data_IF_572180493479
#
_entry.id   IF_572180493479
#
_cell.length_a   1.000
_cell.length_b   1.000
_cell.length_c   1.000
_cell.angle_alpha   90.00
_cell.angle_beta   90.00
_cell.angle_gamma   90.00
#
_symmetry.space_group_name_H-M   'P 1'
#
loop_
_entity.id
_entity.type
_entity.pdbx_description
1 polymer ?
#
# COMPACT_ATOMS: atom_id res chain seq x y z
N UNK A 1 -6.62 15.78 14.82
CA UNK A 1 -5.94 17.03 14.45
C UNK A 1 -6.62 18.00 12.99
N UNK A 2 -7.36 19.66 13.93
CA UNK A 2 -7.20 20.31 13.02
C UNK A 2 -6.30 21.10 11.97
N UNK A 3 -7.16 21.15 10.58
CA UNK A 3 -5.88 21.47 9.60
C UNK A 3 -6.03 22.88 9.40
N UNK A 4 -7.41 23.17 9.27
CA UNK A 4 -7.95 24.65 9.37
C UNK A 4 -7.11 25.62 9.35
N UNK A 5 -7.04 25.72 10.42
CA UNK A 5 -5.93 27.23 11.18
C UNK A 5 -4.61 26.82 10.21
N UNK A 6 -4.21 26.02 9.74
CA UNK A 6 -2.51 25.34 9.11
C UNK A 6 -3.58 26.21 7.54
N UNK A 7 -4.29 26.33 6.91
CA UNK A 7 -4.68 27.02 6.04
C UNK A 7 -4.95 27.81 5.49
N UNK A 8 -5.05 28.97 6.72
CA UNK A 8 -4.81 30.50 6.83
C UNK A 8 -4.10 31.09 6.41
N UNK A 9 -4.06 32.19 5.48
CA UNK A 9 -2.91 33.26 5.06
C UNK A 9 -2.08 33.74 6.13
N UNK A 10 -0.66 33.77 6.04
CA UNK A 10 0.08 34.30 6.95
C UNK A 10 -0.08 35.78 7.24
N UNK A 11 -0.71 36.70 6.18
CA UNK A 11 -1.23 37.58 6.13
C UNK A 11 -1.65 38.06 4.97
N UNK A 12 -2.37 39.34 4.94
CA UNK A 12 -2.86 39.79 3.59
C UNK A 12 -1.74 39.97 2.31
N UNK A 13 -0.62 40.85 2.70
CA UNK A 13 0.48 41.05 1.70
C UNK A 13 1.35 39.79 1.12
N UNK A 14 1.72 38.58 1.94
CA UNK A 14 2.43 37.77 1.82
C UNK A 14 1.40 36.33 2.59
N UNK A 15 0.28 35.69 1.69
CA UNK A 15 -0.38 34.77 2.21
C UNK A 15 0.26 32.87 2.16
N UNK A 16 1.87 33.29 2.31
CA UNK A 16 2.91 32.25 2.21
C UNK A 16 3.68 32.65 3.39
N UNK A 17 4.27 33.93 3.76
CA UNK A 17 5.44 34.54 4.94
C UNK A 17 6.94 34.51 4.20
N UNK A 18 7.46 33.98 4.68
CA UNK A 18 8.65 34.40 4.50
C UNK A 18 9.50 32.97 4.33
N UNK A 19 10.89 32.80 3.58
CA UNK A 19 11.22 31.80 3.86
C UNK A 19 12.66 31.54 4.90
N UNK A 20 11.85 30.85 5.09
CA UNK A 20 12.92 29.94 6.53
C UNK A 20 13.97 29.02 6.26
N UNK A 21 14.71 28.85 5.26
CA UNK A 21 15.60 28.27 5.04
C UNK A 21 16.62 27.97 6.35
N UNK A 22 17.18 29.36 6.80
CA UNK A 22 18.08 29.24 7.32
C UNK A 22 17.77 29.94 9.02
N UNK A 23 16.66 29.57 9.03
CA UNK A 23 15.95 30.04 10.41
C UNK A 23 16.88 29.16 11.29
N UNK A 24 16.57 29.58 13.11
CA UNK A 24 17.00 28.10 13.79
C UNK A 24 15.58 27.45 14.37
N UNK A 25 15.01 27.59 13.52
CA UNK A 25 13.30 26.81 13.71
C UNK A 25 13.38 26.10 12.94
N UNK A 26 14.33 25.81 11.73
CA UNK A 26 14.14 24.81 10.72
C UNK A 26 15.36 24.04 11.14
N UNK A 27 16.78 24.79 11.59
CA UNK A 27 17.73 23.86 12.22
C UNK A 27 17.62 22.95 13.58
N UNK A 28 16.44 23.62 14.32
CA UNK A 28 15.95 23.09 15.52
C UNK A 28 14.59 21.93 15.42
N UNK A 29 14.31 21.68 14.45
CA UNK A 29 13.35 20.56 13.69
C UNK A 29 14.27 19.62 13.06
N UNK A 30 15.17 19.99 12.38
CA UNK A 30 16.21 19.41 11.44
C UNK A 30 16.93 18.22 12.72
N UNK A 31 17.56 19.03 13.69
CA UNK A 31 18.17 18.40 14.53
C UNK A 31 17.09 17.65 15.44
N UNK A 32 15.83 18.14 15.62
CA UNK A 32 15.20 17.26 16.86
C UNK A 32 14.54 15.64 15.85
N UNK A 33 13.98 16.04 14.91
CA UNK A 33 14.35 14.53 14.17
C UNK A 33 15.25 13.65 13.74
N UNK A 34 16.65 13.49 14.34
CA UNK A 34 17.82 12.99 14.41
C UNK A 34 17.28 11.79 15.51
N UNK A 35 17.37 10.58 15.61
CA UNK A 35 17.46 9.63 15.88
C UNK A 35 18.97 9.12 15.81
N UNK A 36 19.38 7.79 16.44
CA UNK A 36 20.58 7.34 16.83
C UNK A 36 20.23 5.53 16.48
N UNK A 37 20.79 4.89 15.45
CA UNK A 37 20.18 3.51 15.15
C UNK A 37 20.93 2.51 16.39
N UNK A 38 19.95 2.38 17.35
CA UNK A 38 20.04 1.16 18.48
C UNK A 38 21.25 0.16 18.30
N UNK A 39 20.82 -0.34 16.90
CA UNK A 39 21.58 -1.80 15.98
C UNK A 39 23.15 -1.49 16.40
N UNK A 40 23.80 0.18 16.29
CA UNK A 40 25.13 0.06 15.73
C UNK A 40 25.52 0.19 16.92
N UNK A 41 26.96 -0.43 17.15
CA UNK A 41 27.64 -0.63 18.26
C UNK A 41 28.79 0.62 18.36
N UNK A 42 28.42 1.21 19.41
CA UNK A 42 28.70 2.91 19.92
C UNK A 42 30.17 2.54 19.96
N UNK A 43 30.78 1.56 20.42
CA UNK A 43 32.28 1.51 20.69
C UNK A 43 32.35 1.93 22.53
N UNK A 44 33.32 1.84 22.58
CA UNK A 44 33.84 2.43 24.07
C UNK A 44 33.39 3.50 24.58
N UNK A 45 32.25 4.25 23.75
CA UNK A 45 31.79 5.70 24.26
C UNK A 45 30.13 5.65 23.98
N UNK A 46 29.88 5.33 25.29
CA UNK A 46 28.51 4.83 25.49
C UNK A 46 27.67 5.95 25.53
N UNK A 47 26.95 6.98 24.84
CA UNK A 47 26.28 8.02 24.62
C UNK A 47 24.74 7.47 24.80
N UNK A 48 23.94 8.47 25.68
CA UNK A 48 22.37 8.29 25.36
C UNK A 48 21.81 7.97 24.00
N UNK A 49 21.32 7.52 23.37
CA UNK A 49 20.55 6.97 22.07
C UNK A 49 19.72 8.59 21.75
N UNK A 50 20.06 9.18 21.12
CA UNK A 50 18.96 10.44 20.28
C UNK A 50 17.80 9.64 20.04
N UNK A 51 17.08 10.02 20.75
CA UNK A 51 15.70 9.97 20.32
C UNK A 51 14.95 11.21 19.67
N UNK A 52 14.25 10.84 18.42
CA UNK A 52 13.93 11.69 17.90
C UNK A 52 11.94 12.64 18.71
N UNK A 53 12.30 13.96 19.13
CA UNK A 53 11.28 14.82 19.65
C UNK A 53 10.36 14.96 18.72
N UNK A 54 9.10 14.00 18.31
CA UNK A 54 8.10 14.19 17.45
C UNK A 54 6.81 15.57 18.24
N UNK A 55 6.80 15.74 19.20
CA UNK A 55 6.01 16.87 19.92
C UNK A 55 6.61 18.12 19.58
N UNK A 56 8.15 17.98 19.72
CA UNK A 56 8.48 18.94 19.14
C UNK A 56 8.71 19.26 17.84
N UNK A 57 8.60 18.66 17.19
CA UNK A 57 9.05 18.90 15.57
C UNK A 57 7.45 19.00 15.12
N UNK A 58 6.20 18.29 15.68
CA UNK A 58 4.86 18.65 15.06
C UNK A 58 4.55 20.43 15.72
N UNK A 59 4.76 20.45 16.99
CA UNK A 59 4.61 22.11 17.78
C UNK A 59 5.05 22.78 16.59
N UNK A 60 7.02 22.79 16.22
CA UNK A 60 7.09 23.93 16.14
C UNK A 60 6.86 23.99 14.40
N UNK A 61 6.12 23.14 13.94
CA UNK A 61 6.28 23.28 11.97
C UNK A 61 4.60 23.44 12.22
N UNK A 62 3.78 23.27 13.19
CA UNK A 62 2.43 23.60 12.92
C UNK A 62 2.54 25.83 13.68
N UNK A 63 3.61 25.95 14.34
CA UNK A 63 3.62 27.47 14.59
C UNK A 63 4.04 27.83 13.69
N UNK A 64 4.93 27.63 12.43
CA UNK A 64 5.69 28.04 11.86
C UNK A 64 4.55 28.09 10.54
N UNK A 65 4.12 26.90 10.31
CA UNK A 65 2.93 26.91 8.96
C UNK A 65 1.25 28.06 9.31
N UNK A 66 1.03 28.43 10.76
CA UNK A 66 -0.02 29.52 10.94
C UNK A 66 0.67 30.71 10.69
N UNK A 67 2.18 30.97 11.17
CA UNK A 67 2.35 32.26 11.47
C UNK A 67 3.67 32.58 10.92
N UNK A 68 4.70 31.99 10.03
CA UNK A 68 5.47 32.71 9.60
C UNK A 68 5.79 32.31 8.16
N UNK A 69 5.48 30.88 7.87
CA UNK A 69 5.71 30.46 6.84
C UNK A 69 5.05 28.94 6.25
N UNK A 70 4.43 29.12 4.66
CA UNK A 70 4.38 27.86 4.04
C UNK A 70 4.97 27.30 3.33
N UNK A 71 5.65 25.92 3.58
CA UNK A 71 6.85 25.51 2.48
C UNK A 71 6.69 23.81 2.68
N UNK A 72 6.79 23.62 1.59
CA UNK A 72 6.80 22.23 1.27
C UNK A 72 7.66 21.46 2.29
N UNK A 73 8.80 22.22 2.46
CA UNK A 73 9.47 21.18 3.85
C UNK A 73 8.96 20.49 5.55
N UNK A 74 8.19 21.47 5.13
CA UNK A 74 7.45 22.11 6.81
C UNK A 74 6.42 20.75 6.69
N UNK A 75 6.00 20.56 5.46
CA UNK A 75 4.96 19.81 5.18
C UNK A 75 5.79 18.20 5.39
N UNK A 76 6.62 17.84 4.93
CA UNK A 76 7.33 17.06 4.93
C UNK A 76 7.51 16.36 6.46
N UNK A 77 8.07 17.14 7.20
CA UNK A 77 8.66 17.27 8.62
C UNK A 77 7.27 17.21 9.60
N UNK A 78 6.11 18.01 9.26
CA UNK A 78 4.91 17.17 10.21
C UNK A 78 3.98 16.11 9.86
N UNK A 79 4.21 15.65 8.72
CA UNK A 79 4.06 14.55 8.16
C UNK A 79 4.72 13.39 8.93
N UNK A 80 5.82 13.59 9.30
CA UNK A 80 6.45 12.37 9.32
C UNK A 80 6.38 12.64 11.44
N UNK A 81 6.03 13.81 11.79
CA UNK A 81 5.66 13.88 13.33
C UNK A 81 4.14 13.36 13.74
N UNK A 82 2.98 13.17 12.61
CA UNK A 82 1.78 13.07 12.88
C UNK A 82 2.10 12.05 12.71
N UNK A 83 2.84 11.19 11.70
CA UNK A 83 2.88 9.41 11.63
C UNK A 83 3.54 9.01 12.50
N UNK A 84 4.43 9.32 13.11
CA UNK A 84 4.57 9.09 14.54
C UNK A 84 3.68 9.09 15.71
N UNK A 85 3.14 10.17 16.29
CA UNK A 85 2.52 10.72 17.11
C UNK A 85 0.47 10.06 17.11
N UNK A 86 0.38 9.88 15.94
CA UNK A 86 -1.35 9.98 15.86
C UNK A 86 -1.50 8.57 14.34
N UNK A 87 -0.24 7.81 13.97
CA UNK A 87 -0.21 6.81 13.39
C UNK A 87 -0.92 7.15 12.08
N UNK A 88 -2.04 6.03 11.69
CA UNK A 88 -2.57 6.36 10.10
C UNK A 88 -3.73 7.65 9.98
N UNK A 89 -4.33 8.11 11.22
CA UNK A 89 -5.08 9.39 11.02
C UNK A 89 -4.33 10.36 11.20
N UNK A 90 -2.97 10.64 11.49
CA UNK A 90 -1.81 11.57 11.66
C UNK A 90 -1.29 11.39 10.02
N UNK A 91 -0.98 10.61 9.27
CA UNK A 91 -1.00 10.55 7.95
C UNK A 91 -1.34 10.86 7.57
N UNK A 92 -3.42 10.61 6.95
CA UNK A 92 -4.26 11.15 6.40
C UNK A 92 -4.65 12.25 6.75
N UNK A 93 -3.92 12.85 7.80
CA UNK A 93 -4.70 14.29 7.82
C UNK A 93 -3.00 15.09 7.26
N UNK A 94 -2.10 14.86 7.30
CA UNK A 94 -1.10 15.21 6.81
C UNK A 94 -1.08 14.95 5.04
N UNK A 95 -1.53 14.22 4.47
CA UNK A 95 -1.94 14.19 3.42
C UNK A 95 -2.73 15.27 2.49
N UNK A 96 -4.10 15.10 3.44
CA UNK A 96 -4.81 16.53 2.94
C UNK A 96 -4.20 17.61 3.20
N UNK A 97 -3.88 17.84 4.55
CA UNK A 97 -3.11 19.44 4.61
C UNK A 97 -2.26 19.61 3.07
N UNK A 98 -0.98 18.74 2.77
CA UNK A 98 -0.03 18.87 1.89
C UNK A 98 -1.15 18.97 0.52
N UNK A 99 -1.84 18.45 0.03
CA UNK A 99 -2.70 18.76 -0.81
C UNK A 99 -3.60 19.90 -1.14
N UNK A 100 -4.13 20.55 -0.15
CA UNK A 100 -4.69 21.76 0.12
C UNK A 100 -3.95 22.78 0.18
N UNK A 101 -2.93 22.86 0.97
CA UNK A 101 -1.94 23.92 0.62
C UNK A 101 -1.16 23.92 -0.68
N UNK A 102 -1.35 23.24 -1.29
CA UNK A 102 -0.51 22.96 -2.53
C UNK A 102 -1.69 23.59 -3.62
N UNK A 103 -2.34 23.00 -3.78
CA UNK A 103 -3.74 23.38 -4.44
C UNK A 103 -3.95 25.22 -3.91
N UNK A 104 -3.69 25.63 -2.97
CA UNK A 104 -4.64 26.80 -2.52
C UNK A 104 -3.27 28.15 -2.89
N UNK A 105 -2.01 27.55 -2.64
CA UNK A 105 -0.59 28.34 -2.44
C UNK A 105 0.21 28.23 -3.36
N UNK A 106 -0.03 27.25 -4.46
CA UNK A 106 1.18 26.89 -5.32
C UNK A 106 1.96 27.81 -5.95
N UNK A 107 1.63 29.11 -6.36
CA UNK A 107 2.31 30.37 -6.61
C UNK A 107 3.42 30.48 -5.96
N UNK A 108 2.73 30.83 -4.66
CA UNK A 108 3.65 31.76 -3.24
C UNK A 108 4.31 30.85 -2.53
N UNK A 109 3.96 29.62 -2.67
CA UNK A 109 4.59 29.03 -1.40
C UNK A 109 6.03 28.53 -1.89
N UNK A 110 6.79 27.84 -0.34
CA UNK A 110 7.81 27.89 -0.56
C UNK A 110 8.79 26.57 -0.78
N UNK A 111 9.80 26.37 -1.05
CA UNK A 111 10.51 27.39 -1.95
C UNK A 111 9.89 27.96 -3.10
N UNK A 112 9.95 29.13 -3.40
CA UNK A 112 9.49 29.99 -4.50
C UNK A 112 10.49 29.55 -5.66
N UNK A 113 9.69 29.69 -6.88
CA UNK A 113 9.61 28.98 -8.45
C UNK A 113 10.99 30.51 -8.60
N UNK A 114 12.31 30.33 -9.28
CA UNK A 114 12.80 31.06 -9.83
C UNK A 114 12.81 30.77 -11.14
N UNK A 115 12.65 31.44 -12.38
CA UNK A 115 12.55 31.18 -13.59
C UNK A 115 11.91 30.13 -14.55
N UNK A 116 11.11 29.71 -13.58
CA UNK A 116 9.99 28.29 -14.02
C UNK A 116 10.82 26.97 -14.05
N UNK A 117 11.84 26.71 -12.88
CA UNK A 117 12.32 25.70 -12.65
C UNK A 117 11.57 25.15 -11.07
N UNK A 118 11.19 24.32 -11.66
CA UNK A 118 10.16 23.27 -10.88
C UNK A 118 11.21 22.09 -10.00
N UNK A 119 12.52 22.16 -10.21
CA UNK A 119 13.24 20.95 -10.03
C UNK A 119 13.20 20.52 -8.14
N UNK A 120 13.48 21.58 -7.24
CA UNK A 120 13.21 21.93 -6.26
C UNK A 120 12.30 21.72 -5.54
N UNK A 121 11.01 22.28 -6.00
CA UNK A 121 9.77 21.75 -5.52
C UNK A 121 9.66 20.24 -5.61
N UNK A 122 9.61 19.51 -6.94
CA UNK A 122 9.72 18.45 -7.15
C UNK A 122 10.47 17.00 -6.54
N UNK A 123 11.86 17.24 -6.41
CA UNK A 123 12.73 16.95 -5.54
C UNK A 123 12.05 16.50 -4.02
N UNK A 124 11.37 18.00 -3.09
CA UNK A 124 11.25 17.96 -2.18
C UNK A 124 9.51 17.18 -2.02
N UNK A 125 8.58 17.50 -2.84
CA UNK A 125 7.85 16.82 -3.03
C UNK A 125 8.07 14.95 -3.31
N UNK A 126 8.81 14.63 -4.17
CA UNK A 126 9.35 13.33 -4.18
C UNK A 126 9.65 12.94 -2.65
N UNK A 127 10.45 13.88 -2.09
CA UNK A 127 11.10 13.50 -0.64
C UNK A 127 9.79 12.95 0.14
N UNK A 128 8.99 13.81 0.47
CA UNK A 128 7.82 13.80 0.95
C UNK A 128 6.60 12.24 1.06
N UNK A 129 7.05 12.01 -0.81
CA UNK A 129 5.83 10.93 -0.86
C UNK A 129 6.38 9.56 -1.24
N UNK A 130 7.72 9.70 -1.01
CA UNK A 130 8.85 8.16 -1.15
C UNK A 130 8.76 7.77 0.55
N UNK A 131 8.39 8.70 1.15
CA UNK A 131 8.85 8.04 2.87
C UNK A 131 7.19 7.25 3.55
N UNK A 132 6.59 8.07 2.37
CA UNK A 132 4.76 7.20 2.64
C UNK A 132 5.10 5.98 3.26
N UNK A 133 5.15 4.90 2.45
CA UNK A 133 5.27 3.53 2.49
C UNK A 133 5.95 3.12 3.74
N UNK A 134 7.25 3.88 4.32
CA UNK A 134 8.20 3.88 5.52
C UNK A 134 6.98 4.03 6.59
N UNK A 135 6.37 5.14 7.18
CA UNK A 135 5.58 5.55 8.00
C UNK A 135 4.44 4.74 8.05
N UNK A 136 3.61 4.55 6.81
CA UNK A 136 2.52 3.87 6.96
C UNK A 136 3.40 1.96 7.90
N UNK A 137 4.41 1.68 7.11
CA UNK A 137 4.41 0.28 7.52
C UNK A 137 5.27 0.48 8.84
N UNK A 138 5.42 1.43 9.62
CA UNK A 138 6.27 2.25 11.14
C UNK A 138 5.44 2.03 12.38
N UNK A 139 3.94 2.43 11.54
CA UNK A 139 2.15 2.69 12.44
C UNK A 139 1.98 1.33 13.39
N UNK A 140 2.20 1.19 14.47
CA UNK A 140 1.03 -0.18 15.73
C UNK A 140 0.26 -0.73 14.90
N UNK A 141 -0.06 -1.72 15.00
CA UNK A 141 -1.02 -2.44 14.78
C UNK A 141 -1.71 -2.80 16.10
N UNK A 142 -1.04 -2.57 17.34
CA UNK A 142 -1.55 -3.25 18.70
C UNK A 142 -1.18 -1.87 19.43
N UNK A 143 -2.07 -1.61 20.28
CA UNK A 143 -2.29 -0.52 20.88
C UNK A 143 -1.38 -0.78 22.79
N UNK A 144 -0.75 -1.84 23.17
CA UNK A 144 -0.15 -2.49 23.88
C UNK A 144 1.22 -2.66 23.50
N UNK A 145 2.24 -2.62 24.94
CA UNK A 145 3.43 -3.00 24.11
C UNK A 145 3.54 -4.62 23.97
N UNK A 146 4.51 -4.83 22.72
CA UNK A 146 5.35 -4.24 22.37
C UNK A 146 5.14 -2.91 21.04
N UNK A 147 4.21 -3.30 21.47
CA UNK A 147 3.28 -2.11 20.21
C UNK A 147 3.78 -2.45 18.50
N UNK A 148 3.61 -3.88 17.96
CA UNK A 148 4.33 -4.36 16.76
C UNK A 148 3.48 -3.16 15.60
N UNK A 149 4.56 -3.29 14.70
CA UNK A 149 4.12 -2.68 13.27
C UNK A 149 4.01 -3.59 12.25
N UNK A 150 3.77 -3.19 10.99
CA UNK A 150 3.80 -4.21 9.79
C UNK A 150 5.22 -4.65 9.46
N UNK A 151 6.09 -3.36 9.64
CA UNK A 151 7.74 -3.84 9.49
C UNK A 151 8.10 -5.38 10.12
N UNK A 152 7.66 -5.40 11.19
CA UNK A 152 7.84 -7.14 12.79
C UNK A 152 7.41 -7.35 11.58
N UNK A 153 6.01 -7.45 11.38
CA UNK A 153 5.10 -9.02 10.75
C UNK A 153 6.06 -9.22 9.43
N UNK A 154 6.40 -7.90 8.94
CA UNK A 154 6.92 -8.32 7.43
C UNK A 154 8.69 -9.48 7.95
N UNK A 155 9.25 -8.98 8.58
CA UNK A 155 10.08 -9.91 9.66
C UNK A 155 9.96 -10.98 10.07
N UNK A 156 9.12 -11.09 10.88
CA UNK A 156 8.45 -12.52 11.19
C UNK A 156 8.29 -13.28 10.13
N UNK A 157 7.30 -13.17 9.28
CA UNK A 157 7.15 -13.93 7.54
C UNK A 157 8.46 -14.30 7.09
N UNK A 158 9.26 -13.41 7.10
CA UNK A 158 10.45 -13.78 6.67
C UNK A 158 11.33 -14.72 6.92
N UNK A 159 11.72 -14.58 8.63
CA UNK A 159 12.39 -15.65 9.49
C UNK A 159 11.26 -17.09 9.45
N UNK A 160 9.91 -16.76 9.44
CA UNK A 160 9.69 -18.04 9.46
C UNK A 160 9.76 -19.02 7.79
N UNK A 161 9.70 -18.12 6.96
CA UNK A 161 10.21 -18.66 5.32
C UNK A 161 11.33 -19.46 5.47
N UNK A 162 12.38 -18.69 5.68
CA UNK A 162 13.64 -18.94 5.89
C UNK A 162 13.64 -20.17 6.88
N UNK A 163 13.01 -19.94 7.90
CA UNK A 163 13.07 -21.32 9.16
C UNK A 163 12.38 -22.78 7.72
N UNK A 164 11.39 -22.92 7.61
CA UNK A 164 10.75 -23.89 6.57
C UNK A 164 11.77 -24.22 5.37
N UNK A 165 12.01 -23.60 4.54
CA UNK A 165 13.41 -23.85 4.14
C UNK A 165 14.55 -24.13 4.84
N UNK A 166 14.83 -24.53 5.38
CA UNK A 166 16.42 -25.05 6.89
C UNK A 166 15.50 -26.51 7.30
N UNK A 167 14.13 -27.08 7.11
CA UNK A 167 13.84 -27.98 7.73
C UNK A 167 14.65 -29.45 8.11
N UNK A 168 15.65 -29.21 7.33
CA UNK A 168 16.41 -31.12 7.42
C UNK A 168 17.26 -30.58 8.27
N UNK A 169 17.20 -29.67 8.98
CA UNK A 169 18.88 -29.67 10.15
C UNK A 169 18.31 -29.39 11.70
N UNK A 170 17.03 -28.76 11.97
CA UNK A 170 16.50 -28.05 12.94
C UNK A 170 15.61 -27.85 13.48
N UNK A 171 15.50 -29.56 14.55
CA UNK A 171 14.78 -29.58 15.77
C UNK A 171 14.76 -28.55 16.60
N UNK A 172 13.88 -26.89 16.31
CA UNK A 172 14.07 -25.92 17.18
C UNK A 172 12.99 -26.51 18.35
N UNK A 173 13.26 -26.86 19.65
CA UNK A 173 12.01 -27.13 20.63
C UNK A 173 11.37 -25.98 21.47
N UNK A 174 10.06 -25.78 21.68
CA UNK A 174 9.46 -25.34 22.42
C UNK A 174 9.31 -24.02 22.67
N UNK A 175 9.77 -23.24 21.70
CA UNK A 175 9.37 -21.54 21.78
C UNK A 175 8.30 -21.03 20.89
N UNK A 176 7.17 -20.45 21.33
CA UNK A 176 6.12 -19.75 20.46
C UNK A 176 7.09 -18.70 19.38
N UNK A 177 6.70 -18.78 18.48
CA UNK A 177 7.02 -18.23 17.49
C UNK A 177 6.71 -16.48 17.00
N UNK A 178 8.00 -15.70 16.94
CA UNK A 178 7.51 -14.35 17.13
C UNK A 178 6.57 -14.25 16.26
N UNK A 179 5.91 -14.60 15.17
CA UNK A 179 4.80 -14.48 14.22
C UNK A 179 3.39 -14.93 15.13
N UNK A 180 3.50 -16.35 16.19
CA UNK A 180 3.03 -16.44 17.06
C UNK A 180 2.25 -15.72 18.22
N UNK A 181 3.85 -14.55 19.05
CA UNK A 181 3.39 -13.76 19.57
C UNK A 181 2.57 -12.15 19.30
N UNK A 182 2.71 -12.01 18.05
CA UNK A 182 2.33 -11.32 16.85
C UNK A 182 0.79 -11.63 16.93
N UNK A 183 0.41 -12.85 16.57
CA UNK A 183 -1.00 -12.90 16.61
C UNK A 183 -2.24 -12.98 17.94
N UNK A 184 -1.24 -13.58 18.39
CA UNK A 184 -1.77 -13.49 20.08
C UNK A 184 -2.19 -11.79 20.92
N UNK A 185 -0.67 -11.24 20.42
CA UNK A 185 -0.97 -9.58 20.87
C UNK A 185 -2.12 -9.06 20.39
N UNK A 186 -2.54 -9.22 18.67
CA UNK A 186 -3.66 -9.31 17.86
C UNK A 186 -4.54 -9.36 18.43
N UNK A 187 -4.88 -10.54 18.44
CA UNK A 187 -6.63 -11.04 19.29
C UNK A 187 -6.66 -10.47 20.30
N UNK A 188 -5.76 -10.24 21.43
CA UNK A 188 -5.71 -9.71 22.80
C UNK A 188 -5.96 -7.81 22.58
N UNK A 189 -5.82 -7.01 21.44
CA UNK A 189 -6.08 -5.87 21.05
C UNK A 189 -7.52 -5.90 20.73
N UNK A 190 -8.19 -4.34 21.05
CA UNK A 190 -9.57 -4.11 21.05
C UNK A 190 -9.78 -3.98 19.62
N UNK A 191 -11.13 -4.50 19.19
CA UNK A 191 -11.65 -4.63 17.92
C UNK A 191 -12.23 -3.16 17.58
N UNK A 192 -12.92 -1.96 18.04
CA UNK A 192 -12.49 -1.39 18.39
C UNK A 192 -11.41 -0.56 17.14
N UNK A 193 -10.37 -0.64 18.16
CA UNK A 193 -9.16 -0.18 17.53
C UNK A 193 -8.38 -0.50 16.48
N UNK A 194 -8.73 -1.97 16.46
CA UNK A 194 -8.50 -2.28 14.91
C UNK A 194 -9.36 -1.83 13.90
N UNK A 195 -10.78 -1.54 13.96
CA UNK A 195 -11.57 -1.19 12.91
C UNK A 195 -10.91 0.09 12.99
N UNK A 196 -11.06 1.06 13.54
CA UNK A 196 -10.43 2.69 13.73
C UNK A 196 -9.36 2.74 12.93
N UNK A 197 -8.01 1.98 13.56
CA UNK A 197 -7.01 2.04 12.27
C UNK A 197 -7.16 1.72 11.45
N UNK A 198 -8.41 0.52 10.44
CA UNK A 198 -8.18 -0.03 9.27
C UNK A 198 -9.22 1.42 8.72
N UNK A 199 -10.03 1.87 9.44
CA UNK A 199 -11.00 3.03 8.84
C UNK A 199 -9.80 4.39 8.28
N UNK A 200 -8.77 4.93 9.31
CA UNK A 200 -7.34 5.91 9.41
C UNK A 200 -6.90 5.14 7.74
N UNK A 201 -6.12 3.77 8.02
CA UNK A 201 -5.60 3.35 7.24
C UNK A 201 -6.37 3.58 5.66
N UNK A 202 -7.49 3.47 5.23
CA UNK A 202 -8.61 3.38 4.03
C UNK A 202 -8.44 5.10 3.84
N UNK A 203 -8.56 5.69 4.34
CA UNK A 203 -8.72 7.26 4.50
C UNK A 203 -7.50 7.81 3.71
N UNK A 204 -6.28 7.43 3.70
CA UNK A 204 -4.74 7.60 3.42
C UNK A 204 -5.07 7.18 2.14
N UNK A 205 -5.70 6.09 1.75
CA UNK A 205 -6.64 6.48 -0.10
C UNK A 205 -6.75 7.41 -1.00
N UNK A 206 -7.88 7.51 -0.01
CA UNK A 206 -8.82 8.60 -0.66
C UNK A 206 -7.60 10.04 -0.30
N UNK A 207 -6.84 10.39 0.29
CA UNK A 207 -5.99 11.47 0.16
C UNK A 207 -4.59 11.69 -0.67
N UNK A 208 -4.41 10.02 -0.65
CA UNK A 208 -3.29 10.06 -1.87
C UNK A 208 -4.00 10.33 -2.74
N UNK A 209 -4.86 9.74 -3.13
CA UNK A 209 -5.73 10.08 -4.61
C UNK A 209 -5.64 11.40 -4.87
N UNK A 210 -5.80 12.12 -4.15
CA UNK A 210 -6.19 13.36 -4.31
C UNK A 210 -4.95 14.63 -4.70
N UNK A 211 -4.23 13.73 -3.86
CA UNK A 211 -2.60 14.57 -3.51
C UNK A 211 -1.72 14.26 -4.90
N UNK A 212 -2.20 13.56 -5.15
CA UNK A 212 -1.96 12.80 -6.88
C UNK A 212 -2.28 14.14 -8.37
N UNK A 213 -4.14 14.00 -7.92
CA UNK A 213 -4.53 14.25 -9.33
C UNK A 213 -4.01 16.17 -9.20
N UNK A 214 -3.66 16.74 -7.65
CA UNK A 214 -3.23 17.56 -7.47
C UNK A 214 -2.01 18.30 -7.78
N UNK A 215 -1.23 17.07 -7.61
CA UNK A 215 0.41 17.08 -8.30
C UNK A 215 0.44 16.99 -10.01
N UNK A 216 -0.43 16.40 -10.62
CA UNK A 216 -0.56 16.18 -12.64
C UNK A 216 -1.06 17.63 -12.85
N UNK A 217 -1.92 18.44 -11.95
CA UNK A 217 -2.00 19.38 -12.04
C UNK A 217 -1.63 20.69 -12.13
N UNK A 218 -0.59 20.62 -11.36
CA UNK A 218 0.22 21.23 -10.99
C UNK A 218 1.95 21.56 -11.93
N UNK A 219 2.22 20.40 -12.09
CA UNK A 219 3.18 19.87 -12.61
C UNK A 219 3.10 19.32 -14.00
N UNK A 220 1.84 19.30 -14.67
CA UNK A 220 1.89 18.63 -15.81
C UNK A 220 2.78 17.29 -16.39
N UNK A 221 3.88 17.92 -17.14
CA UNK A 221 4.38 16.74 -17.22
C UNK A 221 6.16 16.52 -16.82
N UNK A 222 5.99 17.03 -16.04
CA UNK A 222 7.14 17.35 -14.80
C UNK A 222 6.45 16.53 -13.42
N UNK A 223 5.20 15.71 -13.22
CA UNK A 223 4.78 15.25 -12.53
C UNK A 223 5.36 13.86 -12.41
N UNK A 224 5.81 13.61 -10.68
CA UNK A 224 6.62 12.40 -10.82
C UNK A 224 5.70 11.18 -10.55
N UNK A 225 6.24 10.00 -11.23
CA UNK A 225 6.07 8.73 -11.30
C UNK A 225 5.29 8.22 -9.87
N UNK A 226 3.99 7.79 -9.63
CA UNK A 226 3.39 7.59 -8.20
C UNK A 226 3.88 5.77 -8.25
N UNK A 227 3.50 5.26 -9.88
CA UNK A 227 3.20 3.51 -9.75
C UNK A 227 4.36 3.23 -8.86
N UNK A 228 5.38 3.52 -8.32
CA UNK A 228 6.09 2.41 -7.03
C UNK A 228 5.35 2.61 -5.93
N UNK A 229 5.11 3.76 -5.65
CA UNK A 229 4.28 4.19 -4.30
C UNK A 229 3.01 3.29 -4.08
N UNK A 230 1.84 3.45 -5.38
CA UNK A 230 0.84 2.84 -5.55
C UNK A 230 0.83 0.92 -5.01
N UNK A 231 1.92 0.67 -5.62
CA UNK A 231 2.70 -0.72 -5.41
C UNK A 231 2.53 -0.88 -3.88
N UNK A 232 3.44 -0.02 -3.58
CA UNK A 232 3.72 -0.48 -1.86
C UNK A 232 2.07 -0.48 -1.17
N UNK A 233 1.70 0.85 -1.33
CA UNK A 233 0.69 0.86 -0.70
C UNK A 233 -0.73 -0.26 -0.55
N UNK A 234 -0.91 -0.69 -2.09
CA UNK A 234 -1.31 -1.96 -2.75
C UNK A 234 -1.21 -3.28 -1.84
N UNK A 235 0.29 -3.36 -1.66
CA UNK A 235 0.87 -4.67 -1.27
C UNK A 235 0.46 -4.68 0.89
N UNK A 236 0.70 -3.27 1.18
CA UNK A 236 0.04 -3.06 2.58
C UNK A 236 -1.38 -3.28 3.09
N UNK A 237 -1.88 -2.59 1.94
CA UNK A 237 -3.43 -3.11 2.12
C UNK A 237 -4.00 -4.36 2.19
N UNK A 238 -3.47 -5.02 1.44
CA UNK A 238 -3.34 -6.56 1.02
C UNK A 238 -3.17 -7.23 2.47
N UNK A 239 -1.77 -7.05 2.75
CA UNK A 239 -1.36 -7.06 4.03
C UNK A 239 -2.11 -6.79 5.45
N UNK A 240 -2.65 -5.52 5.75
CA UNK A 240 -3.26 -4.80 6.79
C UNK A 240 -4.66 -5.65 6.96
N UNK A 241 -5.09 -5.70 5.51
CA UNK A 241 -6.81 -6.87 5.30
C UNK A 241 -6.57 -8.02 6.05
N UNK A 242 -5.35 -8.49 5.55
CA UNK A 242 -5.52 -9.88 6.12
C UNK A 242 -5.05 -9.91 7.82
N UNK A 243 -4.59 -9.16 8.14
CA UNK A 243 -3.97 -9.19 9.42
C UNK A 243 -5.11 -8.24 10.52
N UNK A 244 -6.10 -7.67 10.65
CA UNK A 244 -7.52 -7.22 10.69
C UNK A 244 -8.21 -8.12 10.58
N UNK A 245 -8.17 -8.77 9.49
CA UNK A 245 -9.57 -9.64 9.19
C UNK A 245 -11.13 -8.95 8.85
N UNK A 246 -10.70 -8.09 7.93
CA UNK A 246 -11.54 -6.64 7.55
C UNK A 246 -12.98 -7.26 7.15
N UNK A 247 -13.03 -8.25 6.56
CA UNK A 247 -14.29 -8.77 5.91
C UNK A 247 -15.03 -9.40 7.77
N UNK A 248 -14.81 -9.34 8.64
CA UNK A 248 -15.61 -9.21 9.63
C UNK A 248 -16.33 -7.79 10.31
N UNK A 249 -15.69 -6.89 9.95
CA UNK A 249 -15.98 -5.47 9.98
C UNK A 249 -17.39 -5.40 9.88
N UNK A 250 -17.82 -5.76 8.54
CA UNK A 250 -19.34 -5.78 7.82
C UNK A 250 -20.13 -6.11 8.78
N UNK A 251 -20.01 -7.29 9.26
CA UNK A 251 -21.10 -8.01 9.96
C UNK A 251 -21.43 -7.15 11.33
N UNK A 252 -21.10 -6.36 11.64
CA UNK A 252 -21.15 -5.79 12.94
C UNK A 252 -22.12 -4.91 12.59
N UNK A 253 -22.07 -4.25 11.42
CA UNK A 253 -23.03 -2.38 10.98
C UNK A 253 -24.37 -3.46 11.06
N UNK A 254 -24.39 -4.26 9.98
CA UNK A 254 -25.85 -4.78 9.60
C UNK A 254 -26.55 -5.54 11.27
N UNK A 255 -26.17 -5.62 12.03
CA UNK A 255 -26.77 -6.04 13.43
C UNK A 255 -27.69 -5.02 13.93
N UNK A 256 -26.99 -3.48 14.04
CA UNK A 256 -27.78 -2.25 14.43
C UNK A 256 -29.12 -1.67 13.78
N UNK A 257 -29.29 -1.69 13.07
CA UNK A 257 -30.03 -1.36 11.91
C UNK A 257 -31.28 -1.96 11.59
N UNK A 258 -31.73 -3.30 12.62
CA UNK A 258 -33.13 -4.16 12.28
C UNK A 258 -33.57 -3.62 13.63
N UNK A 259 -33.77 -2.98 14.48
CA UNK A 259 -35.05 -3.01 15.26
C UNK A 259 -35.67 -1.20 15.37
N UNK A 260 -36.13 -1.14 14.24
CA UNK A 260 -37.00 -0.37 14.25
C UNK A 260 -37.71 -0.50 12.36
N UNK A 261 -38.77 -1.16 12.45
CA UNK A 261 -40.41 -0.61 12.17
C UNK A 261 -41.19 -1.44 12.27
N UNK A 262 -42.49 -1.11 13.01
CA UNK A 262 -43.33 -2.11 13.22
C UNK A 262 -44.50 -1.84 11.88
N UNK A 263 -44.90 -2.51 11.82
CA UNK A 263 -46.53 -2.61 11.07
C UNK A 263 -46.92 -1.48 9.84
N UNK A 264 -47.50 -2.29 8.19
CA UNK A 264 -48.46 -2.95 8.37
C UNK A 264 -48.93 -2.69 6.55
N UNK A 265 -49.67 -4.30 6.36
CA UNK A 265 -50.32 -4.16 4.85
C UNK A 265 -49.79 -4.97 3.69
N UNK A 266 -50.22 -6.12 3.65
CA UNK A 266 -50.97 -7.11 2.49
C UNK A 266 -51.17 -6.14 1.39
N UNK A 267 -50.86 -6.98 0.64
CA UNK A 267 -51.50 -7.50 -0.47
C UNK A 267 -50.68 -8.04 -2.07
N UNK A 268 -51.40 -9.65 -2.56
CA UNK A 268 -50.51 -9.83 -3.67
C UNK A 268 -50.93 -9.27 -5.05
N UNK A 269 -50.21 -8.76 -5.98
CA UNK A 269 -50.52 -9.10 -7.43
C UNK A 269 -49.40 -10.01 -8.41
N UNK A 270 -50.27 -10.07 -8.87
CA UNK A 270 -49.32 -11.46 -10.11
C UNK A 270 -49.78 -10.23 -11.27
N UNK A 271 -48.42 -10.40 -12.11
CA UNK A 271 -48.09 -10.09 -13.57
C UNK A 271 -47.18 -11.22 -14.22
N UNK A 272 -47.63 -11.54 -14.92
CA UNK A 272 -47.51 -12.34 -16.03
C UNK A 272 -45.95 -12.42 -16.98
N UNK A 273 -45.63 -13.43 -16.61
CA UNK A 273 -44.50 -14.19 -17.29
C UNK A 273 -44.36 -13.48 -19.03
N UNK A 274 -43.51 -13.33 -19.52
CA UNK A 274 -43.60 -13.14 -20.94
C UNK A 274 -42.21 -14.27 -21.38
N UNK A 275 -41.72 -15.42 -22.08
CA UNK A 275 -40.86 -15.91 -22.62
C UNK A 275 -39.64 -15.07 -23.53
N UNK A 276 -38.79 -14.15 -22.66
CA UNK A 276 -37.90 -13.83 -23.68
C UNK A 276 -36.70 -14.80 -23.66
N UNK A 277 -36.68 -15.28 -25.16
CA UNK A 277 -35.74 -16.27 -25.64
C UNK A 277 -34.19 -15.88 -25.26
N UNK A 278 -33.64 -16.52 -24.27
CA UNK A 278 -32.07 -16.43 -23.99
C UNK A 278 -31.13 -16.97 -25.27
N UNK A 279 -30.33 -16.35 -26.04
CA UNK A 279 -29.39 -17.02 -26.58
C UNK A 279 -28.60 -17.27 -24.91
N UNK A 280 -28.35 -18.68 -24.88
CA UNK A 280 -27.21 -19.06 -24.31
C UNK A 280 -25.75 -17.97 -24.63
N UNK A 281 -25.08 -17.47 -24.15
CA UNK A 281 -23.62 -17.33 -24.24
C UNK A 281 -22.97 -18.16 -22.79
N UNK A 282 -21.83 -18.51 -23.56
CA UNK A 282 -20.99 -19.44 -22.24
C UNK A 282 -20.53 -18.54 -21.30
N UNK A 283 -21.44 -18.76 -19.89
CA UNK A 283 -20.75 -17.90 -18.76
C UNK A 283 -19.71 -18.90 -18.30
N UNK A 284 -18.64 -18.04 -17.77
CA UNK A 284 -17.66 -19.43 -17.16
C UNK A 284 -18.32 -19.35 -15.34
N UNK A 285 -19.10 -20.23 -14.74
CA UNK A 285 -19.26 -20.49 -13.46
C UNK A 285 -18.82 -21.82 -12.90
N UNK A 286 -17.84 -21.68 -12.30
CA UNK A 286 -16.97 -22.37 -11.41
C UNK A 286 -17.75 -23.23 -10.64
N UNK A 287 -17.86 -24.85 -10.56
CA UNK A 287 -18.26 -25.41 -9.71
C UNK A 287 -17.48 -26.00 -8.77
N UNK A 288 -17.70 -25.94 -7.32
CA UNK A 288 -17.22 -26.10 -6.00
C UNK A 288 -16.70 -27.48 -6.33
N UNK A 289 -16.79 -28.28 -6.83
CA UNK A 289 -16.97 -29.86 -6.95
C UNK A 289 -15.38 -30.54 -8.14
N UNK A 290 -15.11 -29.87 -8.71
CA UNK A 290 -14.48 -29.99 -9.99
C UNK A 290 -13.14 -29.54 -10.39
N UNK A 291 -12.40 -28.98 -10.51
CA UNK A 291 -11.11 -28.51 -10.40
C UNK A 291 -10.56 -28.49 -12.04
N UNK A 292 -10.74 -30.05 -12.37
CA UNK A 292 -10.60 -30.06 -13.84
C UNK A 292 -11.57 -29.77 -14.75
N UNK A 293 -12.61 -30.15 -14.73
CA UNK A 293 -13.67 -29.55 -15.47
C UNK A 293 -13.61 -27.98 -15.41
N UNK A 294 -13.47 -27.24 -14.70
CA UNK A 294 -13.68 -25.86 -14.27
C UNK A 294 -12.45 -25.65 -15.28
N UNK A 295 -11.16 -26.10 -15.27
CA UNK A 295 -10.01 -25.84 -15.89
C UNK A 295 -10.43 -26.29 -17.46
N UNK A 296 -10.82 -26.87 -17.88
CA UNK A 296 -11.43 -27.30 -19.19
C UNK A 296 -11.78 -26.11 -19.55
N UNK A 297 -13.33 -25.74 -19.16
CA UNK A 297 -13.99 -24.81 -19.49
C UNK A 297 -13.43 -23.49 -19.59
N UNK A 298 -12.52 -22.69 -18.55
CA UNK A 298 -11.43 -21.42 -18.52
C UNK A 298 -10.79 -21.90 -19.95
N UNK A 299 -10.50 -22.72 -20.40
CA UNK A 299 -9.50 -22.73 -21.56
C UNK A 299 -10.14 -22.68 -22.72
N UNK A 300 -11.95 -23.45 -22.44
CA UNK A 300 -12.34 -23.25 -24.01
C UNK A 300 -12.62 -21.86 -23.91
N UNK A 301 -13.28 -21.23 -22.72
CA UNK A 301 -14.00 -19.50 -22.84
C UNK A 301 -12.24 -18.66 -23.54
N UNK A 302 -10.87 -18.99 -22.89
CA UNK A 302 -9.87 -18.12 -23.44
C UNK A 302 -9.48 -18.15 -24.88
N UNK A 303 -9.29 -19.69 -25.21
CA UNK A 303 -9.91 -19.59 -26.58
C UNK A 303 -10.44 -19.00 -27.50
N UNK A 304 -12.24 -18.68 -27.10
CA UNK A 304 -12.79 -17.79 -28.03
C UNK A 304 -12.27 -16.41 -28.04
N UNK A 305 -11.86 -16.37 -26.71
CA UNK A 305 -11.42 -14.59 -26.48
C UNK A 305 -10.32 -14.22 -27.51
N UNK A 306 -9.16 -15.31 -27.37
CA UNK A 306 -7.93 -15.30 -28.38
C UNK A 306 -8.28 -15.08 -29.79
N UNK A 307 -9.50 -16.21 -30.16
CA UNK A 307 -9.86 -16.17 -31.78
C UNK A 307 -10.38 -14.49 -31.99
N UNK A 308 -10.83 -14.50 -31.29
CA UNK A 308 -11.85 -13.02 -31.31
C UNK A 308 -10.79 -11.62 -31.30
N UNK A 309 -9.61 -11.79 -30.79
CA UNK A 309 -8.67 -11.23 -31.09
C UNK A 309 -7.41 -11.10 -32.06
N UNK A 310 -7.53 -12.44 -32.51
CA UNK A 310 -6.67 -12.62 -33.67
C UNK A 310 -7.45 -12.30 -34.72
N UNK A 311 -8.79 -12.27 -34.80
CA UNK A 311 -9.23 -11.64 -36.01
C UNK A 311 -9.61 -10.24 -36.02
N UNK A 312 -9.47 -9.72 -34.96
CA UNK A 312 -9.97 -8.59 -34.97
C UNK A 312 -8.76 -7.15 -34.49
N UNK A 313 -7.63 -7.47 -34.38
CA UNK A 313 -6.44 -6.79 -33.99
C UNK A 313 -5.66 -8.42 -34.28
N UNK A 314 -4.73 -8.50 -35.51
CA UNK A 314 -3.69 -9.73 -35.48
C UNK A 314 -2.39 -8.56 -34.83
N UNK A 315 -2.01 -7.97 -35.00
CA UNK A 315 -0.79 -7.31 -34.71
C UNK A 315 -0.51 -6.77 -32.93
N UNK A 316 -2.06 -6.64 -32.21
CA UNK A 316 -2.39 -6.26 -31.14
C UNK A 316 -1.21 -6.79 -30.00
N UNK A 317 -0.30 -6.41 -29.04
CA UNK A 317 0.13 -7.28 -27.97
C UNK A 317 -0.65 -8.39 -26.99
N UNK A 318 -2.03 -7.79 -26.75
CA UNK A 318 -2.76 -8.62 -26.30
C UNK A 318 -2.69 -9.97 -27.19
N UNK A 319 -3.38 -10.06 -28.15
CA UNK A 319 -3.41 -11.16 -29.42
C UNK A 319 -2.74 -12.18 -29.14
N UNK A 320 -1.04 -11.73 -29.26
CA UNK A 320 -0.19 -12.35 -29.23
C UNK A 320 -0.15 -13.35 -28.26
N UNK A 321 -0.24 -12.54 -26.67
CA UNK A 321 0.43 -12.62 -25.49
C UNK A 321 -0.55 -13.76 -25.39
N UNK A 322 -1.86 -13.97 -25.33
CA UNK A 322 -3.10 -15.03 -25.06
C UNK A 322 -2.81 -15.83 -26.07
N UNK A 323 -2.35 -15.51 -27.16
CA UNK A 323 -1.90 -17.49 -28.31
C UNK A 323 -0.45 -18.12 -27.63
N UNK A 324 0.15 -17.32 -26.56
CA UNK A 324 1.13 -17.66 -25.98
C UNK A 324 0.89 -18.04 -24.61
N UNK A 325 -0.27 -17.39 -24.05
CA UNK A 325 -0.57 -18.35 -22.83
C UNK A 325 -1.27 -19.48 -23.60
N UNK A 326 -2.21 -19.61 -23.79
CA UNK A 326 -2.87 -20.87 -24.65
C UNK A 326 -1.81 -22.06 -24.95
N UNK A 327 -0.98 -21.84 -25.91
CA UNK A 327 0.26 -22.67 -25.98
C UNK A 327 1.12 -22.97 -24.89
N UNK A 328 1.37 -22.30 -23.88
CA UNK A 328 2.36 -22.79 -22.52
C UNK A 328 0.94 -23.62 -21.91
N UNK A 329 -0.54 -23.33 -21.79
CA UNK A 329 -1.13 -24.55 -20.53
C UNK A 329 -0.96 -25.30 -21.33
N UNK A 330 -1.04 -25.91 -22.38
CA UNK A 330 -0.75 -27.23 -22.80
C UNK A 330 0.22 -27.75 -22.91
N UNK A 331 1.66 -27.55 -22.43
CA UNK A 331 2.63 -28.20 -22.30
C UNK A 331 3.09 -28.01 -20.95
N UNK A 332 3.75 -29.74 -21.03
CA UNK A 332 4.49 -29.86 -19.73
C UNK A 332 5.29 -29.45 -19.08
N UNK A 333 5.45 -29.27 -18.06
CA UNK A 333 6.16 -27.63 -17.18
C UNK A 333 7.77 -27.76 -17.54
N UNK A 334 8.50 -28.93 -17.92
CA UNK A 334 9.59 -28.70 -18.38
C UNK A 334 10.12 -28.66 -19.42
N UNK A 335 9.06 -29.19 -20.74
CA UNK A 335 9.06 -28.64 -22.13
C UNK A 335 9.05 -26.55 -21.95
N UNK A 336 7.97 -26.23 -21.18
CA UNK A 336 7.81 -24.91 -21.09
C UNK A 336 9.30 -23.73 -20.42
N UNK A 337 9.72 -25.15 -19.21
CA UNK A 337 11.12 -23.82 -18.63
C UNK A 337 12.00 -23.87 -19.80
N UNK A 338 12.04 -25.04 -20.61
CA UNK A 338 13.12 -25.27 -21.82
C UNK A 338 12.98 -24.20 -22.49
N UNK A 339 12.15 -23.87 -23.02
CA UNK A 339 11.37 -22.59 -23.66
C UNK A 339 11.87 -21.26 -23.44
N UNK A 340 11.34 -20.85 -21.87
CA UNK A 340 11.46 -19.66 -21.24
C UNK A 340 13.09 -18.88 -19.99
N UNK A 341 13.77 -20.19 -20.28
CA UNK A 341 15.05 -20.54 -19.59
C UNK A 341 15.64 -20.47 -20.58
N UNK A 342 16.55 -18.79 -21.14
CA UNK A 342 17.59 -18.62 -21.85
C UNK A 342 18.94 -19.47 -21.86
N UNK A 343 19.24 -19.50 -20.06
CA UNK A 343 20.69 -19.52 -19.96
C UNK A 343 20.85 -21.04 -19.47
N UNK A 344 22.02 -21.91 -20.26
CA UNK A 344 21.66 -23.23 -20.00
C UNK A 344 21.97 -23.92 -18.56
N UNK A 345 22.54 -22.97 -17.30
CA UNK A 345 22.75 -23.48 -16.09
C UNK A 345 21.70 -24.08 -15.01
N UNK A 346 20.40 -23.54 -15.04
CA UNK A 346 19.69 -23.66 -13.90
C UNK A 346 18.49 -24.47 -14.34
N UNK A 347 18.48 -25.06 -15.56
CA UNK A 347 17.84 -26.49 -15.69
C UNK A 347 17.87 -27.78 -15.49
N UNK A 348 19.55 -28.03 -15.16
CA UNK A 348 20.01 -29.41 -14.76
C UNK A 348 19.75 -29.20 -13.62
N UNK A 349 19.79 -28.96 -12.67
CA UNK A 349 19.70 -28.85 -10.90
C UNK A 349 18.24 -29.21 -11.09
N UNK A 350 17.36 -28.35 -11.91
CA UNK A 350 16.01 -28.67 -11.48
C UNK A 350 15.30 -30.26 -12.31
N UNK A 351 16.11 -30.41 -12.98
CA UNK A 351 15.35 -31.89 -13.49
C UNK A 351 16.10 -32.97 -13.08
N UNK A 352 17.31 -32.65 -12.27
CA UNK A 352 17.31 -33.81 -11.07
C UNK A 352 16.87 -33.70 -10.07
N UNK A 353 16.51 -32.49 -9.67
CA UNK A 353 15.32 -32.77 -8.28
C UNK A 353 14.01 -32.84 -8.72
N UNK A 354 13.50 -32.97 -9.67
CA UNK A 354 12.37 -33.52 -10.07
C UNK A 354 12.12 -34.52 -10.23
N UNK A 355 13.57 -35.14 -10.79
CA UNK A 355 14.01 -36.62 -11.52
C UNK A 355 12.82 -37.19 -12.63
N UNK A 356 13.14 -36.03 -13.50
CA UNK A 356 12.74 -36.49 -14.92
C UNK A 356 13.99 -36.87 -16.20
N UNK A 357 14.18 -37.96 -16.19
CA UNK A 357 15.45 -38.26 -16.76
C UNK A 357 15.31 -38.11 -18.19
N UNK A 358 16.31 -37.60 -19.06
CA UNK A 358 16.50 -37.33 -20.56
C UNK A 358 15.86 -38.77 -21.56
N UNK A 359 14.82 -38.96 -22.00
CA UNK A 359 15.02 -40.17 -23.05
C UNK A 359 15.69 -40.35 -23.77
N UNK A 360 16.91 -40.86 -23.86
CA UNK A 360 18.01 -41.13 -24.52
C UNK A 360 17.78 -41.43 -25.93
N UNK A 361 17.60 -41.14 -26.86
CA UNK A 361 17.53 -40.73 -28.34
C UNK A 361 19.27 -41.76 -29.13
N UNK A 362 19.29 -42.85 -28.24
CA UNK A 362 20.29 -44.13 -29.18
C UNK A 362 19.38 -45.24 -29.06
N UNK A 363 18.18 -45.81 -29.65
CA UNK A 363 17.76 -47.13 -29.88
C UNK A 363 16.65 -47.10 -30.86
#
# INVERSE_FOLDING_TARGET
MDINPLLNPINEQSPCGEDYSFSNEFHAIKKARTQDDLLLDQGDWVTEPKQADWDFVAATSIDLLQTKSKDIRILTWLSEAWANLYGFEGIAKSLELSHRLLEQYWLTLHPEVEDDDLDQRIGLLQGLINQLPLLIKKVPLINHAPFYHLLDYDNFLYHENIRRKQSDDYESAGSTSELEQFEQALMNTDKAFQRQNYQHFSEIFQQWSTLKNVLDGLLGLDSPSFAAIDSSLDHIHISLKKIYKTEQFEQVTQTVATDSETAMTTTPQNLTAQPTVAQAQPTFQPQVQSHVENREQAMRVLQEIATYFQKNEPHSPVSYMLQKTIKWSQMPLHEWLTQVIKDEHPLQMLQDTLGVQPKNEYE
#
